data_IF_604915675849
#
_entry.id   IF_604915675849
#
_cell.length_a   1.000
_cell.length_b   1.000
_cell.length_c   1.000
_cell.angle_alpha   90.00
_cell.angle_beta   90.00
_cell.angle_gamma   90.00
#
_symmetry.space_group_name_H-M   'P 1'
#
loop_
_entity.id
_entity.type
_entity.pdbx_description
1 polymer ?
#
# COMPACT_ATOMS: atom_id res chain seq x y z
N UNK A 1 10.26 -22.23 -0.33
CA UNK A 1 9.66 -20.94 -1.13
C UNK A 1 10.05 -19.84 0.22
N UNK A 2 10.82 -18.72 -0.30
CA UNK A 2 10.62 -17.79 0.50
C UNK A 2 9.45 -16.62 0.20
N UNK A 3 8.74 -16.79 0.99
CA UNK A 3 7.62 -15.72 0.98
C UNK A 3 8.45 -14.70 0.84
N UNK A 4 8.95 -14.25 0.20
CA UNK A 4 9.11 -12.65 -0.13
C UNK A 4 7.98 -11.83 -0.21
N UNK A 5 6.84 -11.69 0.02
CA UNK A 5 5.88 -10.48 0.30
C UNK A 5 6.84 -9.64 1.01
N UNK A 6 7.25 -8.29 0.17
CA UNK A 6 7.94 -7.36 0.57
C UNK A 6 7.11 -5.97 0.58
N UNK A 7 6.68 -5.37 2.01
CA UNK A 7 6.22 -4.27 1.98
C UNK A 7 7.36 -3.48 2.30
N UNK A 8 7.89 -2.22 1.54
CA UNK A 8 8.60 -1.21 1.89
C UNK A 8 7.91 0.39 1.85
N UNK A 9 8.05 0.26 3.42
CA UNK A 9 7.36 2.11 3.86
C UNK A 9 8.65 2.83 3.65
N UNK A 10 8.57 4.01 2.73
CA UNK A 10 9.58 5.33 2.64
C UNK A 10 9.18 6.53 2.51
N UNK A 11 9.69 7.13 3.14
CA UNK A 11 9.58 9.05 3.45
C UNK A 11 10.08 8.94 1.81
N UNK A 12 9.21 10.68 1.25
CA UNK A 12 9.32 11.07 0.15
C UNK A 12 11.22 11.24 0.00
N UNK A 13 11.77 11.89 0.86
CA UNK A 13 13.20 12.20 1.28
C UNK A 13 13.91 10.67 0.84
N UNK A 14 13.55 9.73 0.89
CA UNK A 14 14.24 8.02 0.90
C UNK A 14 13.80 7.98 -0.66
N UNK A 15 12.70 8.24 -1.51
CA UNK A 15 12.08 7.87 -2.48
C UNK A 15 13.21 8.85 -3.83
N UNK A 16 13.35 9.97 -3.28
CA UNK A 16 14.37 10.77 -4.03
C UNK A 16 15.94 10.13 -4.04
N UNK A 17 15.63 9.55 -3.08
CA UNK A 17 17.63 8.68 -3.41
C UNK A 17 17.80 6.95 -3.90
N UNK A 18 16.45 6.45 -3.66
CA UNK A 18 16.71 5.10 -3.96
C UNK A 18 15.66 4.77 -5.05
N UNK A 19 14.19 5.58 -5.41
CA UNK A 19 13.69 5.71 -6.68
C UNK A 19 12.79 4.55 -6.13
N UNK A 20 11.55 5.02 -7.21
CA UNK A 20 10.16 4.43 -7.23
C UNK A 20 10.22 3.40 -8.34
N UNK A 21 8.87 2.46 -7.79
CA UNK A 21 9.02 1.30 -8.74
C UNK A 21 7.74 2.00 -9.97
N UNK A 22 7.86 1.39 -11.14
CA UNK A 22 7.22 2.01 -12.62
C UNK A 22 5.95 1.80 -12.91
N UNK A 23 5.24 1.15 -11.83
CA UNK A 23 3.83 1.66 -11.65
C UNK A 23 3.27 1.81 -10.34
N UNK A 24 2.61 3.04 -10.62
CA UNK A 24 2.48 4.11 -9.41
C UNK A 24 0.41 3.99 -9.13
N UNK A 25 0.51 4.04 -8.12
CA UNK A 25 -1.09 4.18 -7.78
C UNK A 25 -1.65 5.26 -6.58
N UNK A 26 -2.46 5.88 -6.16
CA UNK A 26 -3.11 6.37 -4.92
C UNK A 26 -3.24 4.81 -3.59
N UNK A 27 -2.88 5.27 -2.84
CA UNK A 27 -3.93 4.32 -1.59
C UNK A 27 -5.74 4.33 -1.59
N UNK A 28 -6.19 4.93 -2.26
CA UNK A 28 -7.57 4.67 -2.40
C UNK A 28 -7.80 3.56 -3.62
N UNK A 29 -7.00 3.47 -4.57
CA UNK A 29 -6.91 2.42 -5.99
C UNK A 29 -6.58 0.93 -5.54
N UNK A 30 -5.03 0.96 -4.51
CA UNK A 30 -4.63 0.02 -3.79
C UNK A 30 -5.78 -0.96 -3.60
N UNK A 31 -6.38 -0.06 -2.45
CA UNK A 31 -7.14 -0.51 -1.34
C UNK A 31 -8.52 -0.74 -2.14
N UNK A 32 -8.89 -0.53 -3.23
CA UNK A 32 -10.24 -0.92 -4.24
C UNK A 32 -9.63 -2.21 -4.38
N UNK A 33 -8.30 -2.11 -5.29
CA UNK A 33 -8.06 -3.52 -5.69
C UNK A 33 -8.10 -4.57 -5.46
N UNK A 34 -6.98 -4.59 -3.97
CA UNK A 34 -7.00 -5.39 -2.93
C UNK A 34 -8.34 -5.59 -2.40
N UNK A 35 -9.32 -4.88 -2.01
CA UNK A 35 -10.97 -5.20 -2.29
C UNK A 35 -11.54 -6.10 -3.11
N UNK A 36 -11.81 -5.92 -4.30
CA UNK A 36 -11.95 -6.28 -5.50
C UNK A 36 -11.14 -7.63 -6.05
N UNK A 37 -10.63 -7.90 -5.32
CA UNK A 37 -9.36 -9.44 -5.96
C UNK A 37 -8.83 -8.89 -6.99
N UNK A 38 -8.58 -7.61 -7.68
CA UNK A 38 -7.88 -7.41 -8.68
C UNK A 38 -6.29 -7.48 -9.07
N UNK A 39 -6.07 -7.94 -9.88
CA UNK A 39 -4.27 -7.70 -10.00
C UNK A 39 -3.97 -6.63 -9.75
N UNK A 40 -2.72 -7.09 -8.79
CA UNK A 40 -2.20 -5.93 -8.63
C UNK A 40 -0.40 -6.02 -9.33
N UNK A 41 -0.57 -4.78 -9.70
CA UNK A 41 1.60 -4.56 -10.07
C UNK A 41 2.35 -5.65 -9.47
N UNK A 42 3.31 -6.15 -10.13
CA UNK A 42 3.85 -6.78 -9.25
C UNK A 42 5.35 -6.05 -8.50
N UNK A 43 5.69 -5.03 -8.97
CA UNK A 43 5.93 -4.13 -8.32
C UNK A 43 5.48 -2.72 -8.19
N UNK A 44 5.26 -1.88 -7.00
CA UNK A 44 4.16 -0.38 -7.03
C UNK A 44 4.40 0.04 -6.20
N UNK A 45 4.32 1.11 -6.49
CA UNK A 45 4.45 2.41 -5.69
C UNK A 45 3.02 3.24 -5.33
N UNK A 46 2.81 3.29 -4.75
CA UNK A 46 1.48 3.89 -3.35
C UNK A 46 1.48 5.28 -2.44
N UNK A 47 0.89 6.21 -3.19
CA UNK A 47 0.96 7.29 -2.29
C UNK A 47 -0.50 7.64 -1.52
N UNK A 48 -0.37 8.80 -0.48
CA UNK A 48 -1.39 9.53 -0.06
C UNK A 48 -1.97 8.64 1.15
N UNK A 49 -0.94 7.86 1.72
CA UNK A 49 -1.71 6.97 2.61
C UNK A 49 -1.79 7.53 4.09
N UNK A 50 -0.68 8.99 4.41
CA UNK A 50 -1.37 9.76 5.24
C UNK A 50 -2.16 10.66 5.29
N UNK A 51 -2.66 11.12 3.78
CA UNK A 51 -3.72 11.84 3.60
C UNK A 51 -4.86 11.22 3.84
N UNK A 52 -5.23 9.62 3.27
CA UNK A 52 -5.90 8.77 3.89
C UNK A 52 -6.17 8.50 5.04
N UNK A 53 -5.59 8.29 5.56
CA UNK A 53 -5.67 8.53 7.81
C UNK A 53 -5.84 9.79 8.55
N UNK A 54 -5.48 10.76 7.66
CA UNK A 54 -5.67 11.83 8.37
C UNK A 54 -6.70 12.69 7.84
N UNK A 55 -7.00 12.39 6.60
CA UNK A 55 -8.29 12.95 6.19
C UNK A 55 -9.69 12.33 6.74
N UNK A 56 -10.00 11.12 7.66
CA UNK A 56 -10.63 10.24 8.33
C UNK A 56 -11.15 10.70 9.63
N UNK A 57 -12.95 10.97 9.90
CA UNK A 57 -13.04 11.58 11.13
C UNK A 57 -12.58 10.83 12.23
N UNK A 58 -11.75 9.58 12.38
CA UNK A 58 -11.06 9.00 12.97
C UNK A 58 -9.60 8.31 12.86
N UNK A 59 -8.55 8.60 13.02
CA UNK A 59 -7.26 8.15 12.30
C UNK A 59 -7.31 6.49 12.94
N UNK A 60 -8.12 6.23 13.96
CA UNK A 60 -8.07 5.23 14.39
C UNK A 60 -9.19 4.22 13.53
N UNK A 61 -10.24 4.49 13.27
CA UNK A 61 -11.20 4.06 12.10
C UNK A 61 -10.76 3.98 10.70
N UNK A 62 -9.60 4.77 10.25
CA UNK A 62 -8.72 4.50 8.88
C UNK A 62 -8.21 3.52 9.06
N UNK A 63 -6.99 3.20 10.04
CA UNK A 63 -6.12 2.36 10.23
C UNK A 63 -6.73 0.80 10.64
N UNK A 64 -7.87 0.60 11.48
CA UNK A 64 -8.92 -0.52 11.32
C UNK A 64 -9.63 -1.00 10.11
N UNK A 65 -10.08 0.10 9.13
CA UNK A 65 -10.51 0.05 7.69
C UNK A 65 -9.28 -1.01 6.79
N UNK A 66 -8.09 -0.14 7.06
CA UNK A 66 -6.92 -0.55 6.16
C UNK A 66 -6.64 -2.07 6.74
N UNK A 67 -6.42 -2.07 7.94
CA UNK A 67 -6.02 -3.43 8.31
C UNK A 67 -7.50 -4.75 8.05
N UNK A 68 -8.46 -4.27 7.96
CA UNK A 68 -9.76 -5.35 7.80
C UNK A 68 -9.66 -5.53 6.35
N UNK A 69 -9.59 -4.42 5.25
CA UNK A 69 -8.87 -4.60 3.97
C UNK A 69 -7.81 -6.01 3.59
N UNK A 70 -6.73 -5.55 3.87
CA UNK A 70 -5.73 -6.31 4.07
C UNK A 70 -5.81 -7.60 4.56
N UNK A 71 -6.34 -7.98 5.85
CA UNK A 71 -6.47 -9.29 6.47
C UNK A 71 -7.53 -9.68 5.71
N UNK A 72 -8.56 -9.87 5.50
CA UNK A 72 -9.80 -10.11 4.89
C UNK A 72 -9.55 -10.50 3.41
N UNK A 73 -8.05 -9.77 2.86
CA UNK A 73 -8.21 -9.86 1.12
C UNK A 73 -6.78 -10.52 0.92
N UNK A 74 -6.07 -10.89 1.98
CA UNK A 74 -4.51 -11.57 2.50
C UNK A 74 -3.98 -12.64 0.84
N UNK A 75 -5.21 -13.44 1.34
CA UNK A 75 -5.01 -14.28 -0.53
C UNK A 75 -4.71 -13.54 -1.36
N UNK A 76 -5.39 -12.55 -1.83
CA UNK A 76 -4.85 -11.65 -2.85
C UNK A 76 -3.23 -11.18 -2.68
N UNK A 77 -2.85 -10.87 -2.05
CA UNK A 77 -1.45 -10.09 -1.70
C UNK A 77 -0.78 -11.74 -1.90
N UNK A 78 -0.97 -12.76 -1.18
CA UNK A 78 -0.92 -13.81 -1.11
C UNK A 78 -0.22 -14.38 -2.98
N UNK A 79 -1.17 -14.35 -3.51
CA UNK A 79 -1.18 -15.05 -4.81
C UNK A 79 -0.48 -14.42 -5.58
N UNK A 80 -0.76 -13.19 -5.65
CA UNK A 80 0.23 -12.32 -6.81
C UNK A 80 1.75 -11.93 -6.18
N UNK A 81 1.76 -12.15 -4.45
CA UNK A 81 2.77 -11.31 -4.30
C UNK A 81 3.76 -10.41 -4.99
N UNK A 82 2.77 -9.41 -4.50
CA UNK A 82 3.20 -8.06 -5.06
C UNK A 82 4.55 -7.10 -3.88
N UNK A 83 5.48 -6.73 -4.74
CA UNK A 83 6.36 -5.94 -3.50
C UNK A 83 5.65 -4.49 -3.96
N UNK A 84 5.05 -3.98 -2.13
CA UNK A 84 4.44 -2.44 -2.66
C UNK A 84 5.15 -2.13 -1.92
N UNK A 85 5.58 -0.45 -2.06
CA UNK A 85 6.51 0.64 -1.45
C UNK A 85 5.03 1.69 -0.99
N UNK A 86 5.17 2.39 -0.43
CA UNK A 86 3.82 2.96 0.55
C UNK A 86 5.28 4.27 0.19
N UNK A 87 5.30 5.18 -0.11
CA UNK A 87 5.43 6.54 -0.12
C UNK A 87 4.62 7.44 0.83
N UNK A 88 4.98 7.94 2.19
CA UNK A 88 4.62 8.64 3.52
C UNK A 88 5.31 9.95 3.55
N UNK A 89 4.77 11.02 3.87
CA UNK A 89 5.80 12.14 3.95
C UNK A 89 6.09 11.75 5.76
N UNK A 90 7.22 12.43 5.97
CA UNK A 90 8.08 12.49 7.43
C UNK A 90 7.08 13.82 7.97
N UNK A 91 5.91 13.37 9.29
CA UNK A 91 5.43 14.55 9.49
C UNK A 91 6.47 14.80 10.93
#
# INVERSE_FOLDING_TARGET
MSMDLGFHVHSEEAVERHGTFDDEMSVIEFLRRVTRMNSLPYDVTVYGLEDFICGANSPRDACEYIHNVLRDHANCLLTENPRVQFVVDDL
#
